data_IF_435788079084
#
_entry.id   IF_435788079084
#
_cell.length_a   1.000
_cell.length_b   1.000
_cell.length_c   1.000
_cell.angle_alpha   90.00
_cell.angle_beta   90.00
_cell.angle_gamma   90.00
#
_symmetry.space_group_name_H-M   'P 1'
#
loop_
_entity.id
_entity.type
_entity.pdbx_description
1 polymer ?
#
# COMPACT_ATOMS: atom_id res chain seq x y z
N UNK A 1 7.86 7.78 16.68
CA UNK A 1 6.67 7.03 18.10
C UNK A 1 5.54 7.69 16.96
N UNK A 2 5.38 8.98 16.92
CA UNK A 2 3.77 9.08 16.10
C UNK A 2 3.13 8.78 15.16
N UNK A 3 4.22 7.94 14.09
CA UNK A 3 3.46 7.39 12.60
C UNK A 3 3.15 5.97 13.04
N UNK A 4 3.65 5.05 13.86
CA UNK A 4 3.85 3.86 14.49
C UNK A 4 2.67 3.73 15.57
N UNK A 5 2.24 4.58 16.40
CA UNK A 5 0.99 4.77 17.29
C UNK A 5 -0.43 5.19 16.38
N UNK A 6 -0.46 6.24 15.22
CA UNK A 6 -0.68 6.15 14.11
C UNK A 6 -1.38 4.68 13.86
N UNK A 7 -0.75 4.21 13.41
CA UNK A 7 -0.61 2.83 12.69
C UNK A 7 -1.23 1.51 13.40
N UNK A 8 -0.80 1.45 14.61
CA UNK A 8 -1.79 0.79 15.79
C UNK A 8 -2.80 1.16 15.62
N UNK A 9 -3.35 2.23 16.40
CA UNK A 9 -4.75 3.04 17.03
C UNK A 9 -5.58 2.40 15.39
N UNK A 10 -4.97 2.94 13.67
CA UNK A 10 -5.46 2.28 12.48
C UNK A 10 -6.28 1.38 12.53
N UNK A 11 -5.36 0.19 12.82
CA UNK A 11 -5.81 -1.66 13.06
C UNK A 11 -6.86 -1.44 14.22
N UNK A 12 -6.49 -0.89 15.07
CA UNK A 12 -7.49 -0.85 16.31
C UNK A 12 -8.80 -0.71 15.94
N UNK A 13 -9.06 0.39 15.30
CA UNK A 13 -10.18 0.76 15.03
C UNK A 13 -11.07 0.11 13.66
N UNK A 14 -9.72 -0.12 12.80
CA UNK A 14 -10.35 -1.48 11.44
C UNK A 14 -11.09 -2.72 12.56
N UNK A 15 -10.41 -3.03 13.56
CA UNK A 15 -11.08 -4.37 14.43
C UNK A 15 -12.97 -3.85 14.68
N UNK A 16 -12.92 -2.46 15.31
CA UNK A 16 -14.35 -1.93 15.47
C UNK A 16 -15.17 -1.72 14.27
N UNK A 17 -14.55 -1.38 13.47
CA UNK A 17 -15.61 -1.62 11.74
C UNK A 17 -15.49 -3.06 11.34
N UNK A 18 -15.23 -3.77 11.75
CA UNK A 18 -15.21 -5.07 10.86
C UNK A 18 -15.85 -5.91 12.06
N UNK A 19 -16.18 -5.34 13.27
CA UNK A 19 -16.99 -6.82 14.48
C UNK A 19 -17.82 -7.67 13.22
N UNK A 20 -18.50 -7.01 12.75
CA UNK A 20 -18.97 -8.16 11.84
C UNK A 20 -19.30 -9.14 10.97
N UNK A 21 -17.45 -9.40 11.40
CA UNK A 21 -16.69 -10.57 10.43
C UNK A 21 -16.86 -11.99 12.06
N UNK A 22 -18.08 -13.03 11.32
CA UNK A 22 -17.59 -14.09 12.21
C UNK A 22 -16.58 -14.47 13.64
N UNK A 23 -17.47 -15.37 14.18
CA UNK A 23 -17.53 -15.52 15.59
C UNK A 23 -16.36 -16.70 16.08
N UNK A 24 -15.40 -17.06 15.00
CA UNK A 24 -14.77 -18.08 15.03
C UNK A 24 -12.58 -18.05 14.55
N UNK A 25 -12.65 -16.70 13.66
CA UNK A 25 -11.13 -16.86 13.45
C UNK A 25 -10.30 -15.77 13.95
N UNK A 26 -9.15 -15.07 14.61
CA UNK A 26 -8.61 -14.06 14.62
C UNK A 26 -9.02 -12.63 13.38
N UNK A 27 -8.93 -12.14 14.15
CA UNK A 27 -9.31 -10.41 13.68
C UNK A 27 -8.22 -10.40 12.50
N UNK A 28 -8.79 -10.31 11.22
CA UNK A 28 -8.21 -10.68 10.20
C UNK A 28 -8.34 -8.54 9.63
N UNK A 29 -7.29 -7.71 9.80
CA UNK A 29 -7.35 -6.82 9.48
C UNK A 29 -6.15 -6.51 8.80
N UNK A 30 -5.39 -7.57 8.22
CA UNK A 30 -3.95 -7.70 7.44
C UNK A 30 -4.12 -7.13 5.86
N UNK A 31 -3.94 -5.95 5.31
CA UNK A 31 -4.18 -6.44 4.06
C UNK A 31 -3.54 -7.93 2.83
N UNK A 32 -3.84 -8.19 2.38
CA UNK A 32 -3.37 -9.49 1.33
C UNK A 32 -3.57 -8.62 -0.15
N UNK A 33 -2.58 -9.42 -0.62
CA UNK A 33 -2.20 -9.16 -1.80
C UNK A 33 -3.65 -9.78 -2.92
N UNK A 34 -4.18 -9.20 -3.76
CA UNK A 34 -5.40 -8.49 -5.03
C UNK A 34 -5.15 -9.60 -5.89
N UNK A 35 -4.40 -10.40 -6.18
CA UNK A 35 -4.47 -10.97 -7.69
C UNK A 35 -4.58 -12.07 -7.97
N UNK A 36 -5.70 -12.82 -9.03
CA UNK A 36 -6.20 -13.83 -9.67
C UNK A 36 -5.35 -14.58 -9.98
N UNK A 37 -3.73 -15.00 -9.48
CA UNK A 37 -2.78 -15.92 -9.90
C UNK A 37 -2.91 -16.65 -9.23
N UNK A 38 -3.07 -18.35 -9.80
CA UNK A 38 -3.09 -19.29 -9.21
C UNK A 38 -1.99 -19.34 -7.48
N UNK A 39 -0.97 -18.45 -8.38
CA UNK A 39 0.96 -18.96 -7.26
C UNK A 39 0.69 -17.70 -5.93
N UNK A 40 0.59 -17.69 -4.95
CA UNK A 40 0.80 -17.22 -3.73
C UNK A 40 1.89 -16.10 -3.87
N UNK A 41 3.34 -17.15 -3.98
CA UNK A 41 4.48 -15.78 -4.57
C UNK A 41 4.36 -15.04 -5.60
N UNK A 42 3.55 -14.59 -7.12
CA UNK A 42 3.58 -14.14 -7.63
C UNK A 42 2.58 -13.01 -7.15
N UNK A 43 1.35 -12.92 -6.69
CA UNK A 43 0.68 -11.88 -5.38
C UNK A 43 1.84 -11.26 -4.76
N UNK A 44 2.59 -11.87 -4.20
CA UNK A 44 2.90 -11.39 -3.25
C UNK A 44 4.40 -10.38 -3.82
N UNK A 45 4.74 -10.62 -4.86
CA UNK A 45 5.78 -10.25 -5.84
C UNK A 45 5.48 -8.86 -6.34
N UNK A 46 3.78 -9.05 -7.29
CA UNK A 46 3.10 -8.08 -7.64
C UNK A 46 2.96 -6.67 -6.47
N UNK A 47 2.65 -7.29 -5.57
CA UNK A 47 2.31 -6.03 -4.35
C UNK A 47 3.67 -5.73 -4.10
N UNK A 48 4.65 -5.89 -3.66
CA UNK A 48 5.79 -5.67 -3.22
C UNK A 48 6.37 -4.80 -4.29
N UNK A 49 6.59 -4.85 -5.81
CA UNK A 49 6.87 -3.98 -7.03
C UNK A 49 5.54 -2.41 -6.34
N UNK A 50 4.22 -3.02 -6.58
CA UNK A 50 3.44 -1.83 -6.36
C UNK A 50 3.61 -0.67 -5.57
N UNK A 51 3.82 -1.35 -4.13
CA UNK A 51 4.22 -0.71 -3.12
C UNK A 51 5.35 -0.04 -3.06
N UNK A 52 6.67 -0.61 -3.68
CA UNK A 52 7.97 0.07 -3.95
C UNK A 52 7.78 1.08 -4.65
N UNK A 53 7.27 0.43 -5.84
CA UNK A 53 7.14 1.93 -6.49
C UNK A 53 5.99 3.35 -7.03
N UNK A 54 5.06 3.00 -5.88
CA UNK A 54 3.88 3.91 -5.74
C UNK A 54 4.47 5.13 -4.67
N UNK A 55 5.23 4.08 -3.45
CA UNK A 55 5.86 4.69 -2.32
C UNK A 55 7.14 5.60 -2.90
N UNK A 56 7.93 5.06 -3.91
CA UNK A 56 9.15 5.78 -4.59
C UNK A 56 9.03 7.21 -5.27
N UNK A 57 7.69 6.88 -6.32
CA UNK A 57 7.01 8.63 -6.65
C UNK A 57 6.56 9.27 -6.19
N UNK A 58 5.64 8.24 -5.06
CA UNK A 58 4.66 9.68 -3.76
C UNK A 58 5.75 10.33 -2.94
N UNK A 59 7.43 9.40 -2.78
CA UNK A 59 8.21 10.18 -2.20
C UNK A 59 9.01 11.38 -3.08
N UNK A 60 9.31 11.16 -4.35
CA UNK A 60 9.75 11.95 -5.13
C UNK A 60 9.10 13.10 -5.47
N UNK A 61 7.47 12.98 -5.48
CA UNK A 61 6.86 14.49 -5.24
C UNK A 61 6.64 15.34 -4.09
N UNK A 62 6.66 14.57 -2.87
CA UNK A 62 6.98 14.90 -1.62
C UNK A 62 7.85 16.00 -1.60
N UNK A 63 9.39 15.30 -1.83
CA UNK A 63 10.32 15.76 -1.86
C UNK A 63 10.48 16.97 -2.93
N UNK A 64 10.25 17.45 -4.08
CA UNK A 64 10.10 18.31 -4.91
C UNK A 64 9.05 19.29 -4.11
N UNK A 65 8.17 18.75 -3.84
CA UNK A 65 6.92 20.33 -3.22
C UNK A 65 7.26 20.56 -1.95
N UNK A 66 8.44 20.02 -0.72
CA UNK A 66 8.83 20.24 0.24
C UNK A 66 10.33 20.63 -0.23
N UNK A 67 11.26 21.17 -1.21
CA UNK A 67 11.94 21.95 -1.27
C UNK A 67 11.83 23.09 -1.28
N UNK A 68 12.28 24.20 -0.78
CA UNK A 68 12.08 25.55 -0.46
C UNK A 68 12.49 25.96 -1.98
N UNK A 69 13.62 25.60 -2.67
CA UNK A 69 13.49 26.61 -3.94
C UNK A 69 13.03 26.22 -4.95
N UNK A 70 12.21 24.65 -5.32
CA UNK A 70 11.25 24.67 -5.86
C UNK A 70 9.60 24.34 -5.49
N UNK A 71 9.55 24.85 -4.51
CA UNK A 71 8.14 25.47 -4.09
C UNK A 71 7.40 26.09 -4.94
N UNK A 72 6.44 25.88 -5.61
CA UNK A 72 5.33 26.46 -6.66
C UNK A 72 5.05 27.68 -6.29
N UNK A 73 4.78 27.59 -4.42
CA UNK A 73 3.92 28.70 -3.59
C UNK A 73 4.31 28.56 -2.51
N UNK A 74 3.98 29.88 -1.84
CA UNK A 74 4.58 30.16 -0.40
C UNK A 74 3.17 29.89 0.75
N UNK A 75 2.03 29.41 -0.07
CA UNK A 75 1.18 28.87 0.83
C UNK A 75 1.41 27.60 1.11
N UNK A 76 0.74 27.09 2.74
CA UNK A 76 1.15 25.83 2.95
C UNK A 76 -0.15 25.07 2.16
N UNK A 77 -1.24 25.40 2.21
CA UNK A 77 -2.21 24.86 2.05
C UNK A 77 -2.71 24.44 0.66
N UNK A 78 -2.01 25.14 -0.31
CA UNK A 78 -1.76 24.96 -1.72
C UNK A 78 -0.33 23.76 -2.10
N UNK A 79 0.78 24.06 -1.34
CA UNK A 79 1.85 22.67 -0.87
C UNK A 79 0.95 21.29 -0.30
N UNK A 80 0.15 21.38 0.73
CA UNK A 80 -0.19 20.03 1.60
C UNK A 80 -1.63 19.61 0.05
N UNK A 81 -2.19 20.17 -0.66
CA UNK A 81 -3.15 19.61 -1.73
C UNK A 81 -2.31 18.99 -2.56
N UNK A 82 -1.36 19.74 -2.70
CA UNK A 82 -0.06 18.75 -3.88
C UNK A 82 0.38 17.86 -3.59
N UNK A 83 0.49 17.86 -2.18
CA UNK A 83 1.10 16.36 -1.57
C UNK A 83 0.38 15.45 -1.53
N UNK A 84 -0.86 16.03 -0.77
CA UNK A 84 -2.11 14.64 -1.35
C UNK A 84 -2.59 14.78 -2.33
N UNK A 85 -2.44 15.17 -3.33
CA UNK A 85 -2.88 14.24 -4.85
C UNK A 85 -1.60 13.93 -5.60
N UNK A 86 -0.50 14.05 -5.60
CA UNK A 86 0.69 13.34 -5.19
C UNK A 86 0.47 12.00 -4.95
N UNK A 87 0.03 11.57 -3.42
CA UNK A 87 -0.61 10.48 -2.77
C UNK A 87 -1.87 9.75 -3.72
N UNK A 88 -2.22 10.16 -3.94
CA UNK A 88 -3.62 9.48 -4.73
C UNK A 88 -2.90 9.35 -5.89
N UNK A 89 -2.46 10.03 -6.72
CA UNK A 89 -1.76 9.54 -8.04
C UNK A 89 -0.79 8.59 -7.65
N UNK A 90 -0.12 8.34 -6.85
CA UNK A 90 1.05 7.81 -6.50
C UNK A 90 0.59 5.75 -6.35
N UNK A 91 -0.72 6.16 -5.38
CA UNK A 91 -1.59 4.71 -5.65
C UNK A 91 -2.25 4.56 -6.44
N UNK A 92 -3.40 5.30 -7.54
CA UNK A 92 -3.45 4.88 -8.91
C UNK A 92 -1.87 4.12 -9.51
N UNK A 93 -0.76 5.01 -9.98
CA UNK A 93 -0.17 4.47 -10.53
C UNK A 93 0.51 2.91 -9.71
N UNK A 94 0.68 2.85 -8.51
CA UNK A 94 1.03 1.26 -8.28
C UNK A 94 -0.18 0.20 -8.47
N UNK A 95 -0.74 0.59 -9.25
CA UNK A 95 -2.17 -0.73 -9.18
C UNK A 95 -3.46 -0.12 -9.17
N UNK A 96 -3.58 0.99 -8.46
CA UNK A 96 -5.19 1.38 -8.03
C UNK A 96 -5.47 -0.05 -6.73
N UNK A 97 -7.00 0.09 -7.07
CA UNK A 97 -7.34 -1.42 -6.16
C UNK A 97 -7.43 -2.81 -6.30
N UNK A 98 -6.30 -2.64 -7.69
CA UNK A 98 -5.90 -4.13 -8.15
C UNK A 98 -5.08 -4.94 -7.25
N UNK A 99 -4.05 -4.20 -6.21
CA UNK A 99 -3.11 -4.85 -5.81
C UNK A 99 -3.18 -5.51 -4.55
N UNK A 100 -3.99 -4.85 -3.71
CA UNK A 100 -4.57 -5.03 -2.15
C UNK A 100 -5.59 -4.72 -1.72
N UNK A 101 -6.10 -5.96 -1.03
CA UNK A 101 -7.36 -5.63 -0.02
C UNK A 101 -7.61 -6.19 1.21
N UNK A 102 -8.31 -6.02 1.22
CA UNK A 102 -8.82 -6.57 3.06
C UNK A 102 -9.98 -7.77 2.79
N UNK A 103 -9.25 -8.97 3.83
CA UNK A 103 -10.29 -9.96 3.41
C UNK A 103 -11.85 -9.63 4.35
N UNK A 104 -13.23 -9.97 3.30
CA UNK A 104 -14.20 -9.98 3.81
C UNK A 104 -15.28 -10.77 4.29
N UNK A 105 -15.26 -11.41 3.78
CA UNK A 105 -15.76 -12.80 3.74
C UNK A 105 -15.29 -14.25 3.08
N UNK A 106 -15.18 -15.44 3.78
CA UNK A 106 -15.12 -16.50 2.70
C UNK A 106 -16.62 -16.90 2.46
N UNK A 107 -17.08 -17.14 1.83
CA UNK A 107 -18.32 -18.15 1.43
C UNK A 107 -17.75 -19.29 0.57
N UNK A 108 -18.17 -20.65 1.24
CA UNK A 108 -17.72 -21.81 0.72
C UNK A 108 -19.26 -21.78 -0.86
N UNK A 109 -18.70 -21.52 -1.90
CA UNK A 109 -19.78 -21.73 -2.97
C UNK A 109 -19.94 -23.39 -3.64
N UNK A 110 -20.73 -23.72 -3.31
CA UNK A 110 -20.36 -25.80 -3.99
C UNK A 110 -21.12 -25.45 -5.94
N UNK A 111 -19.76 -25.66 -6.32
CA UNK A 111 -19.91 -25.15 -7.93
C UNK A 111 -20.10 -26.87 -8.58
N UNK A 112 -21.37 -26.99 -9.04
CA UNK A 112 -21.27 -28.23 -9.82
C UNK A 112 -20.04 -27.77 -11.20
N UNK A 113 -19.69 -29.06 -11.03
CA UNK A 113 -18.57 -29.24 -12.19
C UNK A 113 -19.11 -29.30 -13.62
N UNK A 114 -18.91 -28.71 -14.69
CA UNK A 114 -19.65 -28.67 -16.20
C UNK A 114 -19.90 -30.12 -16.30
N UNK A 115 -19.50 -30.87 -16.42
CA UNK A 115 -19.66 -32.22 -15.89
C UNK A 115 -21.09 -32.90 -15.77
N UNK A 116 -21.43 -32.22 -14.32
CA UNK A 116 -22.51 -32.39 -13.92
C UNK A 116 -22.16 -33.56 -12.72
N UNK A 117 -21.12 -34.40 -12.81
CA UNK A 117 -20.59 -35.72 -11.66
C UNK A 117 -19.97 -35.06 -10.92
N UNK A 118 -19.91 -33.98 -10.03
CA UNK A 118 -18.72 -33.29 -9.04
C UNK A 118 -19.15 -32.37 -8.48
N UNK A 119 -19.13 -32.11 -7.22
CA UNK A 119 -19.18 -30.93 -6.41
C UNK A 119 -18.23 -30.26 -6.07
N UNK A 120 -17.80 -29.52 -6.61
CA UNK A 120 -16.28 -28.95 -5.69
C UNK A 120 -16.85 -27.94 -4.72
N UNK A 121 -16.27 -28.03 -3.46
CA UNK A 121 -16.48 -26.76 -2.60
C UNK A 121 -15.01 -25.61 -2.83
N UNK A 122 -15.80 -24.53 -3.60
CA UNK A 122 -14.79 -23.40 -4.28
C UNK A 122 -15.28 -22.89 -2.99
N UNK A 123 -13.67 -22.31 -2.36
CA UNK A 123 -13.29 -21.42 -1.28
C UNK A 123 -13.96 -19.92 -1.66
N UNK A 124 -14.54 -19.08 -1.59
CA UNK A 124 -14.29 -17.69 -2.41
C UNK A 124 -14.37 -17.20 -1.58
N UNK A 125 -12.94 -16.35 -1.23
CA UNK A 125 -13.07 -15.14 -0.51
C UNK A 125 -13.34 -13.77 -1.04
N UNK A 126 -13.75 -13.06 -0.51
CA UNK A 126 -14.25 -12.30 -0.91
C UNK A 126 -13.25 -10.62 0.19
N UNK A 127 -12.80 -9.94 -1.01
CA UNK A 127 -11.85 -9.35 -0.83
C UNK A 127 -12.29 -7.50 -1.04
N UNK A 128 -12.61 -6.74 0.59
CA UNK A 128 -12.50 -5.12 0.06
C UNK A 128 -11.40 -4.64 -0.32
N UNK A 129 -11.27 -3.94 -1.93
CA UNK A 129 -10.40 -3.35 -2.56
C UNK A 129 -9.94 -2.04 -2.10
N UNK A 130 -8.91 -2.23 -0.68
CA UNK A 130 -8.36 -0.69 -0.65
C UNK A 130 -7.32 -0.05 -1.56
N UNK A 131 -6.46 -0.84 -2.54
CA UNK A 131 -5.81 -0.49 -2.97
C UNK A 131 -4.23 -0.47 -1.93
N UNK A 132 -2.52 -0.18 -3.16
CA UNK A 132 -1.84 0.11 -1.86
C UNK A 132 -1.73 0.98 -0.85
N UNK A 133 -1.09 0.69 -0.26
CA UNK A 133 -0.64 1.34 1.13
C UNK A 133 0.40 2.62 1.09
N UNK A 134 1.23 2.14 0.41
CA UNK A 134 2.25 2.88 0.36
C UNK A 134 2.32 3.63 2.21
N UNK A 135 2.32 3.01 2.96
CA UNK A 135 2.98 3.73 4.26
C UNK A 135 3.20 2.15 5.10
N UNK A 136 4.56 2.12 5.25
CA UNK A 136 5.13 1.11 6.21
C UNK A 136 4.65 1.27 7.58
N UNK A 137 4.33 2.39 8.35
CA UNK A 137 3.88 1.93 9.28
C UNK A 137 2.03 2.04 9.83
N UNK A 138 1.82 2.04 9.07
CA UNK A 138 0.72 1.52 8.46
C UNK A 138 0.09 0.11 8.46
N UNK A 139 0.63 -0.06 7.55
CA UNK A 139 1.06 -1.93 7.28
C UNK A 139 1.51 -2.63 8.96
N UNK A 140 2.27 -2.47 9.07
CA UNK A 140 3.01 -2.50 10.66
C UNK A 140 1.85 -2.81 11.49
N UNK A 141 1.04 -1.64 12.05
CA UNK A 141 0.13 -1.52 13.02
C UNK A 141 -1.26 -2.49 12.67
N UNK A 142 -1.45 -2.10 11.54
CA UNK A 142 -2.67 -3.52 10.35
C UNK A 142 -2.28 -5.15 11.01
N UNK A 143 -0.63 -5.41 10.46
CA UNK A 143 -0.52 -6.75 10.77
C UNK A 143 -0.05 -6.83 12.26
N UNK A 144 0.48 -6.42 12.95
CA UNK A 144 0.58 -6.01 14.93
C UNK A 144 -0.40 -6.52 15.54
N UNK A 145 -1.73 -5.96 14.70
CA UNK A 145 -3.46 -5.69 15.15
C UNK A 145 -3.76 -7.08 15.05
N UNK A 146 -3.14 -7.52 13.79
CA UNK A 146 -4.33 -8.80 13.40
C UNK A 146 -2.88 -9.82 14.32
N UNK A 147 -1.73 -10.10 14.50
CA UNK A 147 -1.05 -11.10 14.71
C UNK A 147 -0.64 -11.53 13.49
N UNK A 148 -0.79 -11.05 12.32
CA UNK A 148 -0.32 -11.46 11.04
C UNK A 148 0.63 -11.26 10.16
N UNK A 149 1.94 -11.43 10.39
CA UNK A 149 3.39 -11.18 10.03
C UNK A 149 3.75 -11.39 8.69
N UNK A 150 2.37 -12.23 7.61
CA UNK A 150 3.17 -12.93 6.66
C UNK A 150 3.37 -11.91 5.39
N UNK A 151 2.71 -11.13 5.68
CA UNK A 151 2.61 -10.05 4.41
C UNK A 151 4.01 -8.68 4.81
N UNK A 152 4.71 -8.97 5.53
CA UNK A 152 5.48 -8.04 5.95
C UNK A 152 6.64 -7.17 5.23
N UNK A 153 6.79 -8.08 4.28
CA UNK A 153 7.89 -7.89 3.06
C UNK A 153 7.35 -6.74 1.83
N UNK A 154 5.94 -7.23 1.96
CA UNK A 154 5.13 -6.35 0.52
C UNK A 154 4.99 -4.53 1.36
N UNK A 155 4.13 -4.87 2.75
CA UNK A 155 3.42 -3.41 3.16
C UNK A 155 4.38 -2.86 4.03
N UNK A 156 5.52 -3.08 4.89
CA UNK A 156 6.52 -3.15 5.41
C UNK A 156 8.09 -2.41 5.11
N UNK A 157 8.07 -3.29 4.38
CA UNK A 157 9.62 -3.61 3.90
C UNK A 157 9.90 -2.56 2.13
N UNK A 158 8.96 -3.44 1.44
CA UNK A 158 8.83 -2.64 0.34
C UNK A 158 8.79 -1.16 -0.04
N UNK A 159 8.08 -0.55 0.71
CA UNK A 159 7.37 0.93 0.64
C UNK A 159 8.60 1.40 1.38
N UNK A 160 9.58 0.96 2.54
CA UNK A 160 10.24 1.56 3.47
C UNK A 160 11.65 1.62 2.12
N UNK A 161 11.81 0.92 1.33
CA UNK A 161 13.12 0.83 0.49
C UNK A 161 12.63 1.81 -0.71
N UNK A 162 11.55 1.71 -1.21
CA UNK A 162 10.79 2.83 -1.96
C UNK A 162 11.53 4.24 -1.83
N UNK A 163 10.95 4.58 -0.61
CA UNK A 163 11.24 6.12 0.20
C UNK A 163 12.80 6.12 0.47
N UNK A 164 14.03 5.35 0.68
CA UNK A 164 15.18 5.31 0.35
C UNK A 164 15.09 5.30 -0.71
N UNK A 165 15.00 4.53 -1.64
CA UNK A 165 15.51 4.72 -3.27
C UNK A 165 15.22 6.28 -3.95
N UNK A 166 13.92 6.48 -3.63
CA UNK A 166 13.53 7.82 -3.79
C UNK A 166 14.59 9.38 -3.21
N UNK A 167 14.40 8.82 -2.10
CA UNK A 167 15.66 9.97 -1.33
C UNK A 167 17.00 10.17 -2.10
N UNK A 168 17.92 8.80 -2.15
CA UNK A 168 19.03 8.81 -2.94
C UNK A 168 19.04 9.37 -4.27
N UNK A 169 17.75 8.83 -5.28
CA UNK A 169 17.61 9.54 -6.10
C UNK A 169 17.79 11.41 -6.77
N UNK A 170 16.83 11.39 -5.07
CA UNK A 170 16.30 13.24 -5.32
C UNK A 170 17.63 13.79 -4.96
N UNK A 171 18.56 13.41 -4.22
CA UNK A 171 20.06 14.09 -3.84
C UNK A 171 20.91 13.74 -4.35
N UNK A 172 21.06 12.55 -5.26
CA UNK A 172 22.31 12.36 -6.13
C UNK A 172 21.94 12.68 -7.72
N UNK A 173 20.71 12.60 -8.13
CA UNK A 173 20.56 12.76 -9.51
C UNK A 173 19.65 14.28 -9.54
N UNK A 174 18.54 14.32 -8.78
CA UNK A 174 18.33 15.40 -9.37
C UNK A 174 18.80 16.67 -8.54
N UNK A 175 19.43 16.83 -7.45
CA UNK A 175 19.69 18.25 -7.55
C UNK A 175 21.13 18.48 -7.83
N UNK A 176 21.92 17.34 -8.21
CA UNK A 176 23.33 17.54 -8.67
C UNK A 176 23.00 17.98 -10.08
N UNK A 177 21.77 17.51 -11.11
CA UNK A 177 21.19 18.02 -12.25
C UNK A 177 21.31 19.92 -12.00
N UNK A 178 20.50 20.37 -10.98
CA UNK A 178 19.43 21.32 -10.94
C UNK A 178 21.34 22.20 -10.93
N UNK A 179 22.40 21.48 -9.99
CA UNK A 179 23.29 22.86 -9.81
C UNK A 179 24.52 22.68 -10.99
N UNK A 180 24.52 21.55 -12.30
CA UNK A 180 25.13 22.00 -13.36
C UNK A 180 24.49 23.01 -14.37
N UNK A 181 23.08 22.59 -14.60
CA UNK A 181 22.20 23.36 -15.04
C UNK A 181 22.15 24.83 -14.85
N UNK A 182 22.22 25.02 -13.25
CA UNK A 182 22.05 26.51 -12.89
C UNK A 182 24.08 26.84 -13.37
N UNK A 183 24.65 26.66 -13.42
CA UNK A 183 26.18 26.85 -13.10
C UNK A 183 26.70 27.55 -14.57
N UNK A 184 25.65 26.89 -15.59
CA UNK A 184 26.41 26.79 -16.93
C UNK A 184 25.47 28.36 -17.37
N UNK A 185 24.34 28.84 -16.50
CA UNK A 185 23.98 30.06 -17.30
C UNK A 185 25.08 31.25 -16.40
#
# INVERSE_FOLDING_TARGET
>A
MGQISGGLLAGLCGVFLQERQNEDEFFKVSPEPLLDMTDQSQKAFAATIAEFSGQFVFTIIFLICSDRHLRMTKDKALNSLIIASGYIAARLMSGGSMVTGLPENETLITQMSKDGTQFSNVEVRQFRRTGSLLNPALGLGLQTISLHFEFIVPYVLAPFLGGVAAFIFHELLFLKSQYAFNSSQ
#
